data_IF_027841564285
#
_entry.id   IF_027841564285
#
_cell.length_a   1.000
_cell.length_b   1.000
_cell.length_c   1.000
_cell.angle_alpha   90.00
_cell.angle_beta   90.00
_cell.angle_gamma   90.00
#
_symmetry.space_group_name_H-M   'P 1'
#
loop_
_entity.id
_entity.type
_entity.pdbx_description
1 polymer ?
#
# COMPACT_ATOMS: atom_id res chain seq x y z
N UNK A 1 11.75 -0.18 5.81
CA UNK A 1 10.07 -0.27 5.37
C UNK A 1 9.55 0.41 6.56
N UNK A 2 8.15 1.00 7.01
CA UNK A 2 7.36 0.92 7.60
C UNK A 2 6.58 -0.60 8.34
N UNK A 3 6.52 -0.79 9.25
CA UNK A 3 5.86 -2.08 10.01
C UNK A 3 4.39 -2.16 9.19
N UNK A 4 3.83 -1.01 8.90
CA UNK A 4 2.44 -0.84 8.42
C UNK A 4 2.70 -1.68 6.94
N UNK A 5 3.60 -1.31 6.08
CA UNK A 5 3.32 -1.90 4.67
C UNK A 5 3.95 -2.89 4.33
N UNK A 6 4.99 -3.60 5.01
CA UNK A 6 5.28 -4.32 4.86
C UNK A 6 4.90 -6.28 4.75
N UNK A 7 3.67 -6.15 5.83
CA UNK A 7 2.37 -7.28 5.55
C UNK A 7 1.71 -6.80 4.39
N UNK A 8 1.16 -5.85 3.73
CA UNK A 8 1.00 -5.67 2.15
C UNK A 8 1.66 -6.21 1.34
N UNK A 9 3.10 -5.89 1.36
CA UNK A 9 4.07 -6.40 0.88
C UNK A 9 4.09 -7.84 0.33
N UNK A 10 4.47 -8.51 1.49
CA UNK A 10 4.58 -9.96 1.94
C UNK A 10 3.28 -11.02 0.98
N UNK A 11 2.23 -10.27 1.67
CA UNK A 11 0.86 -10.82 1.10
C UNK A 11 0.62 -10.49 -0.49
N UNK A 12 0.83 -9.24 -0.95
CA UNK A 12 1.17 -9.09 -2.28
C UNK A 12 1.57 -10.28 -2.94
N UNK A 13 3.45 -10.25 -2.57
CA UNK A 13 4.31 -11.54 -2.94
C UNK A 13 3.67 -12.71 -3.19
N UNK A 14 3.24 -13.39 -1.67
CA UNK A 14 2.54 -14.42 -1.58
C UNK A 14 1.37 -14.77 -2.56
N UNK A 15 0.11 -13.86 -2.90
CA UNK A 15 -0.59 -13.81 -3.83
C UNK A 15 0.01 -14.62 -5.48
N UNK A 16 0.63 -13.40 -5.57
CA UNK A 16 1.69 -13.61 -6.63
C UNK A 16 2.27 -14.82 -7.21
N UNK A 17 2.80 -15.75 -5.97
CA UNK A 17 3.58 -16.81 -6.35
C UNK A 17 2.67 -18.08 -7.29
N UNK A 18 1.07 -17.66 -7.38
CA UNK A 18 0.65 -18.71 -7.83
C UNK A 18 0.46 -18.78 -9.64
N UNK A 19 0.90 -17.07 -10.25
CA UNK A 19 0.83 -16.72 -11.74
C UNK A 19 -0.35 -16.68 -11.89
N UNK A 20 -1.44 -17.12 -11.87
CA UNK A 20 -3.03 -17.15 -11.92
C UNK A 20 -3.65 -15.83 -11.50
N UNK A 21 -3.12 -14.96 -11.17
CA UNK A 21 -3.86 -13.37 -10.66
C UNK A 21 -2.92 -12.33 -11.33
N UNK A 22 -3.26 -11.55 -12.00
CA UNK A 22 -2.80 -10.36 -11.51
C UNK A 22 -3.03 -9.39 -10.24
N UNK A 23 -1.82 -9.08 -9.55
CA UNK A 23 -1.92 -8.51 -8.37
C UNK A 23 -1.20 -7.18 -8.43
N UNK A 24 -1.63 -6.34 -7.89
CA UNK A 24 -1.39 -4.54 -7.77
C UNK A 24 -1.35 -4.70 -5.94
N UNK A 25 -0.17 -4.43 -5.84
CA UNK A 25 0.40 -3.60 -3.97
C UNK A 25 0.31 -1.98 -4.28
N UNK A 26 -1.37 -1.71 -3.80
CA UNK A 26 -1.01 -0.03 -3.68
C UNK A 26 -0.57 0.83 -2.56
N UNK A 27 0.56 0.99 -2.16
CA UNK A 27 0.93 1.67 -0.92
C UNK A 27 1.45 3.19 -1.31
N UNK A 28 1.63 3.79 -0.42
CA UNK A 28 1.26 5.76 -0.05
C UNK A 28 2.69 6.02 -0.43
N UNK A 29 2.87 7.20 -1.15
CA UNK A 29 3.64 7.89 -1.80
C UNK A 29 3.45 9.39 -0.48
N UNK A 30 4.70 9.64 0.09
CA UNK A 30 5.00 10.35 1.10
C UNK A 30 5.73 12.01 0.75
N UNK A 31 5.10 13.16 0.72
CA UNK A 31 6.47 14.13 0.12
C UNK A 31 7.82 14.12 1.87
N UNK A 32 8.74 14.66 0.56
CA UNK A 32 10.15 14.54 1.13
C UNK A 32 9.93 14.82 3.18
N UNK A 33 9.44 15.72 3.54
CA UNK A 33 8.63 16.66 4.81
C UNK A 33 8.24 15.33 5.43
N UNK A 34 7.07 14.39 4.71
CA UNK A 34 6.87 13.44 5.51
C UNK A 34 7.59 12.11 5.49
N UNK A 35 7.93 11.60 4.58
CA UNK A 35 9.30 10.56 4.76
C UNK A 35 10.30 10.73 5.84
N UNK A 36 10.57 11.42 6.34
CA UNK A 36 11.59 11.62 7.41
C UNK A 36 10.51 11.33 8.67
N UNK A 37 9.25 11.90 9.08
CA UNK A 37 8.34 11.23 10.08
C UNK A 37 7.76 9.97 9.77
N UNK A 38 7.69 9.06 8.74
CA UNK A 38 6.55 8.44 8.39
C UNK A 38 7.74 7.15 7.95
N UNK A 39 8.97 6.92 7.89
CA UNK A 39 9.75 6.14 7.48
C UNK A 39 11.27 5.80 8.00
N UNK A 40 11.42 3.88 8.31
CA UNK A 40 12.41 4.24 9.20
C UNK A 40 13.79 4.30 8.80
N UNK A 41 14.81 4.68 9.41
CA UNK A 41 15.82 4.77 9.32
C UNK A 41 16.50 5.33 8.50
N UNK A 42 15.94 6.88 8.66
CA UNK A 42 15.96 7.75 7.36
C UNK A 42 16.16 7.53 5.58
N UNK A 43 14.95 6.88 5.42
CA UNK A 43 14.63 6.56 4.25
C UNK A 43 14.47 7.49 3.83
N UNK A 44 14.56 8.04 2.78
CA UNK A 44 14.23 8.76 1.94
C UNK A 44 14.45 8.75 0.14
N UNK A 45 13.25 8.84 -0.64
CA UNK A 45 13.42 8.66 -1.81
C UNK A 45 13.07 9.93 -2.38
N UNK A 46 13.42 9.98 -3.65
CA UNK A 46 13.21 11.67 -4.73
C UNK A 46 11.91 10.80 -5.20
N UNK A 47 12.01 9.66 -6.02
CA UNK A 47 11.19 9.36 -6.05
C UNK A 47 10.10 8.20 -6.01
N UNK A 48 8.61 7.86 -6.43
CA UNK A 48 8.03 6.36 -5.95
C UNK A 48 8.63 5.64 -6.82
N UNK A 49 9.63 5.40 -7.83
CA UNK A 49 10.17 4.78 -8.87
C UNK A 49 11.40 3.98 -7.90
N UNK A 50 12.20 5.04 -6.96
CA UNK A 50 12.98 4.47 -6.06
C UNK A 50 12.84 3.79 -4.95
N UNK A 51 11.56 3.98 -4.42
CA UNK A 51 10.53 3.62 -3.06
C UNK A 51 10.52 1.82 -3.80
N UNK A 52 10.26 1.40 -5.26
CA UNK A 52 9.73 0.91 -5.72
C UNK A 52 10.93 -0.29 -5.50
N UNK A 53 12.04 -0.13 -6.11
CA UNK A 53 13.50 -0.48 -6.47
C UNK A 53 13.61 -0.78 -4.87
N UNK A 54 13.87 -0.06 -3.80
CA UNK A 54 14.15 -0.40 -2.85
C UNK A 54 13.35 -1.72 -2.14
N UNK A 55 11.94 -1.32 -1.85
CA UNK A 55 11.20 -1.85 -2.04
C UNK A 55 10.76 -3.71 -2.32
N UNK A 56 10.95 -4.01 -3.38
CA UNK A 56 11.80 -4.92 -4.18
C UNK A 56 12.76 -5.67 -3.68
N UNK A 57 14.25 -4.92 -3.76
CA UNK A 57 15.45 -5.14 -3.38
C UNK A 57 15.07 -6.03 -1.91
N UNK A 58 14.08 -5.04 -1.26
CA UNK A 58 14.18 -5.64 0.49
C UNK A 58 13.22 -6.46 0.11
N UNK A 59 12.38 -6.83 -0.62
CA UNK A 59 11.88 -8.62 -0.62
C UNK A 59 12.51 -9.64 -0.96
N UNK A 60 13.25 -9.47 -2.16
CA UNK A 60 14.05 -10.37 -2.92
C UNK A 60 15.19 -10.90 -1.66
N UNK A 61 15.47 -10.36 -0.68
CA UNK A 61 16.53 -10.16 0.48
C UNK A 61 15.78 -11.16 1.01
N UNK A 62 14.74 -12.07 1.14
CA UNK A 62 13.88 -12.30 2.36
C UNK A 62 12.83 -13.72 1.48
N UNK A 63 12.77 -13.84 0.55
CA UNK A 63 11.83 -14.89 0.01
C UNK A 63 12.81 -15.56 -1.28
N UNK A 64 12.41 -17.06 -1.18
CA UNK A 64 12.97 -17.78 -2.27
C UNK A 64 12.22 -17.85 -3.62
N UNK A 65 11.81 -16.83 -4.19
CA UNK A 65 10.84 -16.91 -5.50
C UNK A 65 10.90 -15.21 -5.71
N UNK A 66 11.04 -15.16 -6.97
CA UNK A 66 10.81 -14.11 -7.99
C UNK A 66 9.06 -14.24 -8.16
N UNK A 67 8.32 -12.68 -7.21
CA UNK A 67 7.11 -12.62 -7.14
C UNK A 67 6.46 -11.61 -8.42
N UNK A 68 5.22 -12.09 -9.09
CA UNK A 68 4.90 -11.16 -10.24
C UNK A 68 3.94 -10.46 -9.62
N UNK A 69 4.18 -8.96 -9.36
CA UNK A 69 2.77 -8.15 -9.36
C UNK A 69 3.42 -6.49 -9.30
N UNK A 70 2.80 -5.91 -9.57
CA UNK A 70 2.64 -4.69 -10.11
C UNK A 70 2.39 -3.68 -8.64
N UNK A 71 3.01 -2.64 -8.68
CA UNK A 71 3.67 -1.04 -7.63
C UNK A 71 3.14 -0.34 -7.84
N UNK A 72 1.18 0.33 -7.14
CA UNK A 72 1.10 1.59 -7.08
C UNK A 72 1.13 2.55 -6.20
N UNK A 73 1.22 3.51 -6.39
CA UNK A 73 1.73 5.04 -5.36
C UNK A 73 0.14 5.86 -5.26
N UNK A 74 -0.60 5.74 -4.25
CA UNK A 74 -1.76 6.78 -3.74
C UNK A 74 -0.66 8.32 -2.89
N UNK A 75 -0.87 9.14 -3.27
CA UNK A 75 -0.51 10.19 -2.46
C UNK A 75 -0.95 10.51 -0.78
N UNK A 76 -0.28 10.37 -0.06
CA UNK A 76 -0.48 10.69 1.41
C UNK A 76 0.17 11.68 2.13
N UNK A 77 -0.07 11.92 3.62
CA UNK A 77 0.53 12.86 4.76
C UNK A 77 0.80 12.24 5.64
N UNK A 78 2.06 12.38 6.33
CA UNK A 78 1.77 11.56 7.91
C UNK A 78 0.70 13.09 8.76
N UNK A 79 -0.21 12.26 9.30
CA UNK A 79 -0.86 12.85 10.25
C UNK A 79 -0.18 12.94 11.78
N UNK A 80 0.52 13.90 12.34
CA UNK A 80 1.33 13.88 13.28
C UNK A 80 0.31 13.91 14.43
N UNK A 81 -0.67 14.25 14.58
CA UNK A 81 -1.64 14.57 15.85
C UNK A 81 -2.40 12.94 15.85
N UNK A 82 -2.32 12.07 14.79
CA UNK A 82 -2.92 10.56 14.64
C UNK A 82 -2.28 9.84 14.86
N UNK A 83 -0.50 10.26 14.62
CA UNK A 83 0.81 9.29 14.26
C UNK A 83 0.59 8.33 13.29
N UNK A 84 0.04 8.56 11.92
CA UNK A 84 -1.18 7.54 11.30
C UNK A 84 -0.49 8.54 9.52
N UNK A 85 -0.44 7.91 8.66
CA UNK A 85 -0.40 8.03 7.58
C UNK A 85 -2.35 8.39 7.01
N UNK A 86 -2.25 8.90 6.63
CA UNK A 86 -3.77 9.57 6.33
C UNK A 86 -3.23 10.06 4.36
N UNK A 87 -4.69 9.17 3.78
CA UNK A 87 -4.46 9.48 1.90
C UNK A 87 -4.87 10.91 1.59
N UNK A 88 -4.43 11.00 0.71
CA UNK A 88 -4.70 12.23 0.48
C UNK A 88 -5.39 12.30 -1.13
N UNK A 89 -6.51 13.26 -1.12
CA UNK A 89 -7.81 12.56 -2.84
C UNK A 89 -8.20 11.39 -2.30
N UNK A 90 -9.19 11.13 -3.72
CA UNK A 90 -9.75 9.50 -3.42
C UNK A 90 -8.49 8.56 -4.12
N UNK A 91 -7.98 7.79 -3.26
CA UNK A 91 -7.30 6.61 -3.99
C UNK A 91 -8.06 5.67 -4.61
N UNK A 92 -9.18 5.74 -5.01
CA UNK A 92 -9.79 5.10 -6.13
C UNK A 92 -9.81 5.34 -7.26
N UNK A 93 -9.74 6.71 -7.34
CA UNK A 93 -9.07 7.57 -8.92
C UNK A 93 -7.95 7.03 -9.75
N UNK A 94 -6.75 6.18 -8.94
CA UNK A 94 -5.44 5.47 -9.31
C UNK A 94 -6.21 4.43 -10.01
N UNK A 95 -6.72 3.46 -9.57
CA UNK A 95 -7.24 2.09 -10.06
C UNK A 95 -8.12 2.31 -10.99
N UNK A 96 -7.45 2.18 -12.71
CA UNK A 96 -8.75 1.50 -13.77
C UNK A 96 -10.04 0.51 -12.84
N UNK A 97 -11.50 0.95 -13.38
CA UNK A 97 -12.34 0.05 -12.80
C UNK A 97 -11.87 -1.55 -13.75
N UNK A 98 -11.50 -1.50 -14.88
CA UNK A 98 -11.05 -2.63 -15.55
C UNK A 98 -10.02 -3.55 -14.91
N UNK A 99 -9.56 -3.22 -13.51
CA UNK A 99 -8.89 -3.61 -12.59
C UNK A 99 -9.27 -3.39 -11.40
N UNK A 100 -10.81 -3.30 -11.42
CA UNK A 100 -11.49 -3.07 -10.08
C UNK A 100 -12.19 -4.22 -9.33
N UNK A 101 -11.09 -5.40 -9.68
CA UNK A 101 -12.40 -6.39 -9.07
C UNK A 101 -12.49 -6.84 -7.34
N UNK A 102 -11.00 -7.13 -6.59
CA UNK A 102 -11.26 -7.48 -5.30
C UNK A 102 -10.22 -6.70 -4.70
N UNK A 103 -10.41 -5.85 -3.17
CA UNK A 103 -9.92 -4.92 -2.27
C UNK A 103 -9.50 -5.82 -1.28
N UNK A 104 -7.78 -5.99 -0.89
CA UNK A 104 -7.45 -5.98 0.66
C UNK A 104 -7.22 -5.05 1.08
N UNK A 105 -7.89 -4.63 1.75
CA UNK A 105 -7.16 -3.57 2.66
C UNK A 105 -6.90 -3.66 3.93
N UNK A 106 -5.20 -2.99 4.49
CA UNK A 106 -4.68 -3.42 5.62
C UNK A 106 -5.33 -1.99 6.45
N UNK A 107 -5.84 -2.73 7.73
CA UNK A 107 -6.19 -1.57 8.88
C UNK A 107 -6.92 -0.31 7.78
N UNK A 108 -8.13 -1.20 7.53
CA UNK A 108 -8.89 -0.32 6.94
C UNK A 108 -9.91 0.71 7.56
N UNK A 109 -9.65 0.86 8.57
CA UNK A 109 -9.71 2.03 9.68
C UNK A 109 -9.46 3.40 8.85
N UNK A 110 -7.65 3.15 8.08
CA UNK A 110 -7.29 3.77 7.70
C UNK A 110 -7.44 4.45 6.14
N UNK A 111 -8.22 3.69 5.42
CA UNK A 111 -8.99 4.19 4.41
C UNK A 111 -10.72 3.95 4.20
N UNK A 112 -10.62 4.05 5.39
CA UNK A 112 -12.63 4.07 4.90
C UNK A 112 -12.85 5.37 6.49
N UNK A 113 -12.24 5.86 7.45
CA UNK A 113 -12.73 6.79 8.70
C UNK A 113 -11.96 8.82 8.02
N UNK A 114 -11.05 8.25 7.26
CA UNK A 114 -10.78 9.56 6.89
C UNK A 114 -11.10 9.81 4.95
N UNK A 115 -11.41 8.94 4.30
CA UNK A 115 -11.96 8.70 2.76
C UNK A 115 -13.44 9.56 2.81
N UNK A 116 -13.03 10.45 1.93
CA UNK A 116 -14.16 11.14 1.20
C UNK A 116 -14.57 10.92 -0.05
N UNK A 117 -13.72 9.97 -1.11
CA UNK A 117 -14.40 9.63 -2.17
C UNK A 117 -15.27 8.50 -2.33
N UNK A 118 -15.03 7.77 -3.60
CA UNK A 118 -16.28 6.92 -3.40
C UNK A 118 -16.45 5.63 -2.73
N UNK A 119 -17.12 4.92 -2.63
CA UNK A 119 -17.41 3.92 -1.55
C UNK A 119 -16.53 2.41 -2.06
N UNK A 120 -15.77 2.11 -1.22
CA UNK A 120 -14.76 0.65 -2.02
C UNK A 120 -15.76 -0.09 -2.39
N UNK A 121 -16.86 -0.05 -1.88
CA UNK A 121 -17.90 -1.62 -2.19
C UNK A 121 -18.94 -1.29 -3.52
N UNK A 122 -18.38 0.09 -4.18
CA UNK A 122 -19.02 0.79 -5.75
C UNK A 122 -17.93 0.44 -6.39
N UNK A 123 -17.16 0.11 -6.53
CA UNK A 123 -15.73 0.39 -7.05
C UNK A 123 -15.22 -1.03 -7.64
N UNK A 124 -15.18 -2.14 -6.12
CA UNK A 124 -14.83 -3.35 -6.24
C UNK A 124 -16.00 -4.31 -6.07
N UNK A 125 -16.05 -6.14 -6.95
CA UNK A 125 -16.94 -6.73 -6.50
C UNK A 125 -16.79 -7.11 -4.77
N UNK A 126 -15.76 -7.03 -4.23
CA UNK A 126 -15.24 -7.52 -3.44
C UNK A 126 -13.97 -6.70 -2.36
N UNK A 127 -14.81 -7.01 -1.30
CA UNK A 127 -13.74 -5.73 -0.10
C UNK A 127 -13.11 -6.28 0.68
N UNK A 128 -12.15 -6.68 1.57
CA UNK A 128 -12.11 -7.22 2.42
C UNK A 128 -11.01 -6.84 3.25
N UNK A 129 -11.34 -6.27 4.64
CA UNK A 129 -10.48 -6.10 5.54
C UNK A 129 -9.87 -6.64 6.21
N UNK A 130 -8.39 -6.28 6.65
CA UNK A 130 -7.42 -7.00 7.25
C UNK A 130 -7.33 -6.16 8.59
N UNK A 131 -7.88 -6.84 9.61
CA UNK A 131 -7.48 -6.19 11.15
C UNK A 131 -6.19 -6.31 11.39
N UNK A 132 -5.05 -5.83 12.18
CA UNK A 132 -4.16 -6.37 12.66
C UNK A 132 -3.82 -5.77 14.34
N UNK A 133 -4.72 -6.87 15.02
CA UNK A 133 -4.39 -6.67 16.65
C UNK A 133 -3.25 -6.22 17.03
N UNK A 134 -3.38 -5.10 17.63
CA UNK A 134 -2.33 -4.46 18.50
C UNK A 134 -1.80 -5.10 19.55
N UNK A 135 -0.63 -6.06 19.63
CA UNK A 135 -0.30 -6.95 20.56
C UNK A 135 1.02 -6.08 21.78
#
# INVERSE_FOLDING_TARGET
MTGTAINPLLRAAYLAKGGDRKITLVITWLSLKYQKLGYPDNAMFGSPWEQESYTRQWLERRIAFIPDFGICFYPGKFAVDKRSIIPVGDILEIIPNEEADIAVLQEPEHFTWFHHGKRWKTKFHLVIGIIIPII
#
